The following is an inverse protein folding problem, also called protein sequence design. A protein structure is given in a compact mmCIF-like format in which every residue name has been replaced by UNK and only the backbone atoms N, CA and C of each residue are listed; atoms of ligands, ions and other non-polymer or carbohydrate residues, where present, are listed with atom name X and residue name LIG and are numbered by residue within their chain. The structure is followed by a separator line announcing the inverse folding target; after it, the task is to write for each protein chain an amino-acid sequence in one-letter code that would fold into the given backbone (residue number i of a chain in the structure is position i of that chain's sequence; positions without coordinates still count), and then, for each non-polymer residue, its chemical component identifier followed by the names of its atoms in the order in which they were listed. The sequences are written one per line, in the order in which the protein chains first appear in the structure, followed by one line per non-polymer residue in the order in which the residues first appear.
data_IF_280105101530
#
_entry.id   IF_280105101530
#
_cell.length_a   1.000
_cell.length_b   1.000
_cell.length_c   1.000
_cell.angle_alpha   90.00
_cell.angle_beta   90.00
_cell.angle_gamma   90.00
#
_symmetry.space_group_name_H-M   'P 1'
#
loop_
_entity.id
_entity.type
_entity.pdbx_description
1 polymer ?
#
# COMPACT_ATOMS: atom_id res chain seq x y z
N UNK A 1 1.73 -5.04 -10.02
CA UNK A 1 0.44 -6.19 -10.10
C UNK A 1 -0.81 -5.77 -11.14
N UNK A 2 -1.07 -6.68 -11.97
CA UNK A 2 -1.99 -6.07 -13.25
C UNK A 2 -3.02 -7.16 -13.75
N UNK A 3 -3.83 -6.86 -14.39
CA UNK A 3 -5.04 -7.68 -15.04
C UNK A 3 -5.59 -8.93 -14.01
N UNK A 4 -5.66 -8.60 -12.68
CA UNK A 4 -5.83 -9.45 -12.22
C UNK A 4 -7.58 -9.05 -11.72
N UNK A 5 -8.23 -10.64 -11.50
CA UNK A 5 -9.89 -10.10 -10.60
C UNK A 5 -9.90 -10.33 -9.02
N UNK A 6 -9.89 -9.02 -8.16
CA UNK A 6 -9.77 -9.65 -6.94
C UNK A 6 -10.78 -9.10 -5.97
N UNK A 7 -11.46 -10.15 -5.28
CA UNK A 7 -12.82 -9.93 -5.04
C UNK A 7 -13.21 -10.12 -3.15
N UNK A 8 -13.98 -9.71 -2.67
CA UNK A 8 -14.25 -10.36 -1.54
C UNK A 8 -13.62 -10.25 0.38
N UNK A 9 -12.72 -9.56 -0.34
CA UNK A 9 -11.78 -9.08 0.90
C UNK A 9 -12.68 -8.39 2.05
N UNK A 10 -12.38 -9.22 3.65
CA UNK A 10 -13.10 -8.38 4.62
C UNK A 10 -12.31 -7.04 5.06
N UNK A 11 -10.85 -7.65 5.07
CA UNK A 11 -9.86 -5.74 5.23
C UNK A 11 -9.68 -5.71 3.96
N UNK A 12 -8.82 -4.79 3.75
CA UNK A 12 -7.38 -4.57 2.45
C UNK A 12 -7.40 -5.68 0.71
N UNK A 13 -7.68 -4.96 -0.26
CA UNK A 13 -7.37 -6.24 -1.30
C UNK A 13 -6.06 -6.29 -1.86
N UNK A 14 -4.97 -4.67 -1.52
CA UNK A 14 -3.79 -4.85 -1.80
C UNK A 14 -2.86 -3.86 -0.47
N UNK A 15 -2.18 -4.74 -0.21
CA UNK A 15 -1.14 -3.67 0.98
C UNK A 15 -0.05 -3.25 0.53
N UNK A 16 0.38 -2.51 0.07
CA UNK A 16 1.97 -2.25 0.17
C UNK A 16 2.41 -1.55 1.47
N UNK A 17 3.16 -2.28 2.27
CA UNK A 17 3.96 -2.30 4.10
C UNK A 17 5.27 -2.51 3.95
N UNK A 18 5.95 -1.37 4.44
CA UNK A 18 7.09 -1.75 5.26
C UNK A 18 7.64 -2.58 6.39
N UNK A 19 8.76 -3.17 6.38
CA UNK A 19 8.27 -3.84 7.29
C UNK A 19 8.44 -2.61 8.39
N UNK A 20 8.70 -1.73 8.73
CA UNK A 20 8.80 -1.09 9.88
C UNK A 20 7.44 -0.75 11.00
N UNK A 21 6.20 -0.82 9.53
CA UNK A 21 4.97 -0.67 10.62
C UNK A 21 4.72 -1.70 11.11
N UNK A 22 5.61 -3.14 11.18
CA UNK A 22 5.15 -4.34 11.93
C UNK A 22 5.67 -3.92 13.44
N UNK A 23 6.35 -3.23 13.26
CA UNK A 23 7.50 -2.78 14.97
C UNK A 23 8.55 -3.97 15.49
N UNK A 24 8.50 -4.68 14.55
CA UNK A 24 8.96 -6.09 14.55
C UNK A 24 10.55 -5.79 14.47
N UNK A 25 11.38 -6.07 15.52
CA UNK A 25 12.84 -6.56 14.83
C UNK A 25 13.73 -6.85 13.59
N UNK A 26 14.42 -6.13 12.54
CA UNK A 26 14.62 -6.50 11.48
C UNK A 26 16.03 -7.12 11.73
N UNK A 27 16.43 -8.20 11.59
CA UNK A 27 17.58 -9.68 11.94
C UNK A 27 18.60 -9.34 11.24
N UNK A 28 17.99 -9.50 9.69
CA UNK A 28 19.37 -9.73 8.61
C UNK A 28 19.23 -7.92 8.29
N UNK A 29 20.48 -7.47 8.65
CA UNK A 29 21.02 -6.89 7.98
C UNK A 29 21.15 -6.44 6.57
N UNK A 30 20.90 -7.39 6.06
CA UNK A 30 20.95 -7.40 4.44
C UNK A 30 19.24 -7.33 3.72
N UNK A 31 18.04 -7.21 4.39
CA UNK A 31 16.93 -7.41 4.07
C UNK A 31 16.49 -5.74 4.14
N UNK A 32 15.81 -5.55 2.59
CA UNK A 32 15.43 -4.30 2.27
C UNK A 32 13.88 -3.94 2.69
N UNK A 33 13.66 -3.25 3.92
CA UNK A 33 12.20 -3.17 4.50
C UNK A 33 11.73 -2.66 3.92
N UNK A 34 12.07 -2.01 3.12
CA UNK A 34 10.98 -0.94 2.10
C UNK A 34 10.68 -1.42 0.88
N UNK A 35 9.13 -1.11 0.37
CA UNK A 35 8.66 -1.59 -0.90
C UNK A 35 8.89 -0.40 -1.92
N UNK A 36 9.39 -0.81 -2.93
CA UNK A 36 9.56 0.28 -3.89
C UNK A 36 9.11 -0.18 -5.39
N UNK A 37 8.81 0.69 -6.27
CA UNK A 37 9.58 0.03 -7.89
C UNK A 37 8.18 -0.73 -8.68
N UNK A 38 6.66 -0.38 -7.37
CA UNK A 38 5.44 -1.22 -7.71
C UNK A 38 4.38 -0.66 -8.51
N UNK A 39 3.74 -1.43 -9.37
CA UNK A 39 2.78 -0.54 -9.93
C UNK A 39 1.60 -1.72 -10.17
N UNK A 40 0.34 -1.19 -9.18
CA UNK A 40 -0.98 -1.28 -9.37
C UNK A 40 -1.92 -1.19 -10.54
N UNK A 41 -1.79 -1.86 -11.29
CA UNK A 41 -3.00 -1.15 -12.79
C UNK A 41 -3.74 -2.21 -13.19
N UNK A 42 -4.93 -1.91 -14.08
CA UNK A 42 -5.76 -2.47 -14.36
C UNK A 42 -6.27 -3.74 -14.08
N UNK A 43 -6.46 -3.84 -12.72
CA UNK A 43 -7.24 -4.69 -12.24
C UNK A 43 -8.90 -4.21 -11.65
N UNK A 44 -9.65 -5.50 -11.63
CA UNK A 44 -10.81 -5.46 -11.37
C UNK A 44 -11.10 -5.92 -9.67
N UNK A 45 -11.47 -5.08 -9.34
CA UNK A 45 -11.27 -4.89 -7.30
C UNK A 45 -12.61 -5.14 -7.16
N UNK A 46 -13.65 -5.90 -6.16
CA UNK A 46 -14.73 -5.45 -5.83
C UNK A 46 -15.04 -6.09 -4.47
N UNK A 47 -16.13 -5.26 -3.87
CA UNK A 47 -16.08 -5.64 -2.27
C UNK A 47 -15.12 -5.80 -1.66
N UNK A 48 -14.06 -4.64 -1.22
CA UNK A 48 -12.98 -5.30 -0.54
C UNK A 48 -13.53 -4.28 0.86
N UNK A 49 -12.72 -4.56 1.82
CA UNK A 49 -12.94 -3.20 2.84
C UNK A 49 -14.52 -3.76 4.02
N UNK A 50 -15.17 -4.65 3.42
CA UNK A 50 -16.26 -4.39 4.53
C UNK A 50 -16.29 -4.64 5.96
N UNK A 51 -15.34 -5.11 6.32
CA UNK A 51 -14.97 -6.00 7.78
C UNK A 51 -13.60 -5.84 8.08
N UNK A 52 -12.87 -4.56 8.18
CA UNK A 52 -11.15 -4.45 8.50
C UNK A 52 -11.16 -4.92 9.94
N UNK A 53 -10.60 -6.11 10.23
CA UNK A 53 -10.34 -6.78 11.27
C UNK A 53 -9.09 -7.83 11.33
N UNK A 54 -8.40 -8.45 12.04
CA UNK A 54 -7.52 -9.21 11.92
C UNK A 54 -6.42 -9.09 13.03
N UNK A 55 -5.29 -9.20 12.04
CA UNK A 55 -4.08 -8.76 13.23
C UNK A 55 -3.76 -9.98 13.67
N UNK A 56 -2.16 -10.70 13.68
CA UNK A 56 -1.46 -11.62 14.43
C UNK A 56 -1.26 -11.25 15.66
N UNK A 57 -0.75 -10.26 15.95
CA UNK A 57 -0.37 -9.89 17.44
C UNK A 57 -0.84 -8.75 17.93
N UNK A 58 -0.54 -7.95 18.91
CA UNK A 58 -1.36 -6.85 20.13
C UNK A 58 -0.84 -5.98 19.45
N UNK A 59 0.17 -5.86 18.69
CA UNK A 59 0.33 -4.46 17.92
C UNK A 59 -0.52 -4.21 16.30
N UNK A 60 -0.71 -5.27 15.69
CA UNK A 60 -0.87 -5.42 14.48
C UNK A 60 -2.83 -5.06 14.54
N UNK A 61 -3.40 -5.44 15.23
CA UNK A 61 -4.63 -5.44 15.79
C UNK A 61 -5.16 -4.22 15.87
N UNK A 62 -4.07 -3.44 17.27
CA UNK A 62 -4.11 -2.00 17.52
C UNK A 62 -3.86 -0.91 16.09
N UNK A 63 -3.15 -1.37 15.47
CA UNK A 63 -3.14 -0.42 14.43
C UNK A 63 -4.18 -0.88 13.50
N UNK A 64 -4.86 -1.25 13.30
CA UNK A 64 -5.87 -1.82 12.23
C UNK A 64 -7.59 -1.38 13.34
N UNK A 65 -6.87 -1.24 14.22
CA UNK A 65 -8.22 -0.41 15.29
C UNK A 65 -8.31 0.80 15.02
N UNK A 66 -6.37 1.38 15.31
CA UNK A 66 -6.50 2.76 14.84
C UNK A 66 -6.98 3.44 13.54
N UNK A 67 -6.50 2.77 12.58
CA UNK A 67 -7.51 3.24 11.19
C UNK A 67 -8.17 2.72 10.78
N UNK A 68 -9.05 1.68 11.25
CA UNK A 68 -10.36 2.03 11.23
C UNK A 68 -11.56 3.04 12.31
N UNK A 69 -11.09 3.42 12.86
CA UNK A 69 -11.35 4.75 13.84
C UNK A 69 -11.30 6.56 12.73
N UNK A 70 -9.90 5.99 12.21
CA UNK A 70 -9.27 7.03 11.43
C UNK A 70 -9.76 7.14 10.11
N UNK A 71 -10.22 6.25 9.25
CA UNK A 71 -10.20 6.18 8.14
C UNK A 71 -11.65 5.78 7.67
N UNK A 72 -12.35 4.71 8.31
CA UNK A 72 -13.85 4.39 8.49
C UNK A 72 -13.79 3.25 7.83
N UNK A 73 -14.75 2.85 7.83
CA UNK A 73 -14.96 1.42 6.97
C UNK A 73 -16.40 1.86 5.99
N UNK A 74 -16.62 1.23 4.31
CA UNK A 74 -15.59 -0.03 4.03
C UNK A 74 -13.83 1.14 3.74
N UNK A 75 -13.03 0.05 4.52
CA UNK A 75 -11.43 0.28 3.89
C UNK A 75 -11.14 0.36 2.58
N UNK A 76 -10.28 1.55 1.92
CA UNK A 76 -9.57 1.50 1.17
C UNK A 76 -9.13 0.03 0.51
N UNK A 77 -9.59 -0.06 -1.05
CA UNK A 77 -8.92 -1.72 -1.20
C UNK A 77 -7.52 -2.14 -1.36
N UNK A 78 -6.83 -0.03 -1.72
CA UNK A 78 -5.61 -0.42 -2.05
C UNK A 78 -5.22 0.42 -0.56
N UNK A 79 -3.80 -0.15 -0.04
CA UNK A 79 -3.11 0.61 0.90
C UNK A 79 -1.73 0.82 0.67
N UNK A 80 -1.30 1.71 0.96
CA UNK A 80 0.27 1.92 0.81
C UNK A 80 0.58 2.64 2.47
N UNK A 81 1.78 2.13 3.01
CA UNK A 81 1.85 2.76 4.31
C UNK A 81 2.48 4.30 4.26
N UNK A 82 3.10 4.21 3.07
CA UNK A 82 3.91 5.57 2.82
C UNK A 82 5.30 5.68 2.86
N UNK A 83 5.56 4.37 3.86
CA UNK A 83 7.32 4.54 3.93
C UNK A 83 7.75 4.53 2.63
N UNK A 84 9.24 5.49 2.73
CA UNK A 84 10.18 5.80 1.44
C UNK A 84 11.55 5.61 2.22
N UNK A 85 12.60 5.41 0.98
CA UNK A 85 13.72 5.08 1.57
C UNK A 85 14.46 6.85 0.79
N UNK A 86 14.62 7.52 2.17
CA UNK A 86 15.49 8.70 2.01
C UNK A 86 16.67 9.17 1.62
N UNK A 87 17.39 8.05 1.67
CA UNK A 87 18.98 7.52 1.14
C UNK A 87 18.63 7.96 -0.98
N UNK A 88 17.50 7.34 -1.20
CA UNK A 88 17.64 6.91 -2.52
C UNK A 88 16.44 8.21 -2.94
N UNK A 89 16.41 8.98 -2.64
CA UNK A 89 16.39 10.75 -3.03
C UNK A 89 16.93 11.06 -3.84
N UNK A 90 16.79 11.83 -5.35
CA UNK A 90 17.43 12.87 -5.67
C UNK A 90 16.09 14.12 -5.91
N UNK A 91 17.16 15.10 -5.64
CA UNK A 91 16.41 16.63 -5.21
C UNK A 91 15.01 16.17 -4.45
N UNK A 92 14.78 15.88 -3.43
CA UNK A 92 14.12 15.47 -2.32
C UNK A 92 12.69 15.08 -3.03
N UNK A 93 12.86 13.63 -4.30
CA UNK A 93 11.98 12.70 -4.65
C UNK A 93 12.41 11.35 -5.15
N UNK A 94 11.18 10.19 -4.66
CA UNK A 94 11.69 9.30 -5.33
C UNK A 94 12.32 9.51 -6.69
N UNK A 95 13.06 8.71 -7.41
CA UNK A 95 13.38 8.30 -8.63
C UNK A 95 11.80 7.49 -9.40
N UNK A 96 11.73 8.07 -10.25
CA UNK A 96 10.40 7.10 -10.98
C UNK A 96 10.47 5.97 -10.95
N UNK A 97 11.47 5.31 -11.33
CA UNK A 97 11.61 3.46 -10.96
C UNK A 97 11.09 2.84 -9.84
N UNK A 98 11.51 3.66 -8.86
CA UNK A 98 11.30 3.30 -7.18
C UNK A 98 9.82 3.65 -6.77
N UNK A 99 9.30 4.60 -7.15
CA UNK A 99 7.62 5.28 -6.83
C UNK A 99 7.01 3.68 -6.79
N UNK A 100 5.62 4.24 -5.72
CA UNK A 100 4.65 3.38 -5.84
C UNK A 100 3.25 4.00 -6.97
N UNK A 101 2.94 3.52 -8.15
CA UNK A 101 2.24 3.74 -9.08
C UNK A 101 0.95 2.87 -8.76
N UNK A 102 -0.39 3.75 -8.95
CA UNK A 102 -1.97 3.27 -9.08
C UNK A 102 -2.30 3.78 -9.90
N UNK A 103 -2.97 2.96 -10.73
CA UNK A 103 -3.48 3.51 -11.69
C UNK A 103 -5.10 2.50 -12.63
N UNK A 104 -5.82 2.85 -13.35
CA UNK A 104 -6.79 1.68 -14.13
C UNK A 104 -7.13 1.04 -12.93
N UNK A 105 -8.00 0.75 -11.86
CA UNK A 105 -8.01 -0.26 -11.08
C UNK A 105 -9.47 0.13 -10.54
N UNK A 106 -10.21 0.42 -11.61
CA UNK A 106 -11.82 0.49 -11.78
C UNK A 106 -12.18 1.52 -10.58
N UNK A 107 -12.89 1.38 -10.09
CA UNK A 107 -13.72 2.40 -8.34
C UNK A 107 -13.26 2.18 -7.08
N UNK A 108 -11.79 1.30 -7.06
CA UNK A 108 -10.89 0.99 -6.07
C UNK A 108 -10.78 1.82 -5.14
N UNK A 109 -10.55 2.36 -4.18
CA UNK A 109 -10.20 3.81 -3.94
C UNK A 109 -8.78 2.73 -3.22
N UNK A 110 -8.04 3.85 -3.43
CA UNK A 110 -6.34 3.70 -3.10
C UNK A 110 -5.92 5.04 -1.88
N UNK A 111 -5.57 4.33 -0.36
CA UNK A 111 -4.66 5.62 0.33
C UNK A 111 -3.17 5.23 0.60
N UNK A 112 -2.82 6.48 0.68
CA UNK A 112 -1.42 6.27 1.27
C UNK A 112 -1.46 6.71 2.60
N UNK A 113 -0.96 5.86 4.23
CA UNK A 113 -0.71 6.11 5.12
C UNK A 113 -0.45 7.14 5.92
N UNK A 114 0.71 7.79 5.55
CA UNK A 114 1.69 8.25 5.94
C UNK A 114 2.24 7.59 7.45
N UNK A 115 2.26 6.48 7.26
CA UNK A 115 2.99 5.80 8.54
C UNK A 115 4.27 6.23 9.31
N UNK A 116 5.09 7.29 8.35
CA UNK A 116 6.35 7.44 8.92
C UNK A 116 6.39 8.45 9.67
N UNK A 117 4.82 9.41 10.15
CA UNK A 117 4.25 10.78 10.26
C UNK A 117 3.38 10.31 11.57
N UNK A 118 3.12 9.12 11.91
CA UNK A 118 2.39 8.66 12.79
C UNK A 118 0.87 9.22 12.08
N UNK A 119 0.68 8.75 10.93
CA UNK A 119 -0.54 8.58 9.70
C UNK A 119 -1.06 10.21 9.95
N UNK A 120 -0.32 10.89 10.14
CA UNK A 120 -0.96 12.83 10.66
C UNK A 120 -1.69 13.36 9.79
N UNK A 121 -1.15 12.42 8.29
CA UNK A 121 -1.85 13.28 7.04
C UNK A 121 -2.31 12.03 5.72
N UNK A 122 -3.02 11.01 6.42
CA UNK A 122 -3.50 9.72 5.41
C UNK A 122 -4.22 10.67 4.11
N UNK A 123 -3.90 10.56 2.90
CA UNK A 123 -4.71 11.14 1.68
C UNK A 123 -5.01 9.96 0.99
N UNK A 124 -6.16 10.15 0.72
CA UNK A 124 -7.07 9.32 -0.33
C UNK A 124 -6.87 9.76 -1.96
N UNK A 125 -6.14 8.25 -2.47
CA UNK A 125 -6.06 9.36 -4.24
C UNK A 125 -5.19 9.81 -4.34
N UNK A 126 -4.36 9.94 -3.63
CA UNK A 126 -2.59 11.11 -4.24
C UNK A 126 -2.48 11.19 -5.31
N UNK A 127 -2.26 12.60 -6.03
CA UNK A 127 -1.44 12.35 -6.85
C UNK A 127 -0.39 12.23 -7.43
N UNK A 128 0.41 12.15 -6.11
CA UNK A 128 1.76 11.59 -6.42
C UNK A 128 1.65 10.07 -6.67
N UNK A 129 0.40 9.47 -6.65
CA UNK A 129 0.88 7.97 -6.97
C UNK A 129 0.48 7.54 -8.44
N UNK A 130 -0.28 8.77 -8.82
CA UNK A 130 -0.64 8.09 -10.20
C UNK A 130 0.43 9.00 -11.36
N UNK A 131 1.16 7.43 -11.50
CA UNK A 131 2.31 7.19 -12.42
C UNK A 131 2.42 5.98 -13.07
N UNK A 132 3.09 5.89 -13.78
CA UNK A 132 3.07 3.97 -14.88
C UNK A 132 4.67 4.16 -14.68
N UNK A 133 5.24 2.28 -14.58
CA UNK A 133 5.94 1.75 -14.59
C UNK A 133 5.53 1.07 -15.88
N UNK A 134 6.83 0.31 -16.45
CA UNK A 134 7.16 -0.45 -17.52
C UNK A 134 6.24 -1.75 -17.34
N UNK A 135 5.30 -1.66 -18.36
CA UNK A 135 4.66 -2.99 -18.03
C UNK A 135 5.30 -4.49 -18.61
N UNK A 136 4.99 -5.31 -17.22
CA UNK A 136 6.24 -6.72 -17.59
C UNK A 136 4.74 -7.16 -18.47
N UNK A 137 5.76 -8.33 -19.38
CA UNK A 137 5.06 -8.87 -20.25
C UNK A 137 4.05 -9.60 -19.82
N UNK A 138 2.83 -10.09 -20.08
CA UNK A 138 1.91 -11.53 -19.41
C UNK A 138 2.59 -12.40 -19.39
N UNK A 139 2.56 -13.58 -18.32
CA UNK A 139 3.35 -14.69 -17.85
C UNK A 139 2.30 -15.58 -18.91
N UNK A 140 3.00 -16.33 -19.76
CA UNK A 140 2.43 -17.16 -20.68
C UNK A 140 2.72 -18.82 -20.27
N UNK A 141 1.25 -19.51 -20.08
CA UNK A 141 1.55 -20.65 -19.27
C UNK A 141 1.56 -21.47 -20.87
#
# INVERSE_FOLDING_TARGET
IFENKIQNHKNVSIAVVSYYLTEEEIKDEQYDPIPEGIYIHDNKIENSGFDPTGGSSFQSKKIITALSLKIGTPFPAILYDGVVDESKLVDGKLPDELRICVENNGDAEFIDLDAANDFSNTIRNPEANRCAHARLQPVSL
#
